data_IF_495593522602
#
_entry.id   IF_495593522602
#
_cell.length_a   1.000
_cell.length_b   1.000
_cell.length_c   1.000
_cell.angle_alpha   90.00
_cell.angle_beta   90.00
_cell.angle_gamma   90.00
#
_symmetry.space_group_name_H-M   'P 1'
#
loop_
_entity.id
_entity.type
_entity.pdbx_description
1 polymer ?
#
# COMPACT_ATOMS: atom_id res chain seq x y z
N UNK A 1 -27.73 15.01 30.19
CA UNK A 1 -26.95 14.70 28.91
C UNK A 1 -25.61 15.66 28.49
N UNK A 2 -24.53 14.72 29.36
CA UNK A 2 -23.06 15.78 28.93
C UNK A 2 -23.20 16.12 28.04
N UNK A 3 -23.11 17.71 27.63
CA UNK A 3 -22.88 18.12 26.20
C UNK A 3 -21.23 18.11 25.92
N UNK A 4 -21.01 16.64 25.30
CA UNK A 4 -19.46 16.62 25.18
C UNK A 4 -18.72 17.26 23.82
N UNK A 5 -18.77 18.47 24.29
CA UNK A 5 -18.16 19.45 22.66
C UNK A 5 -17.15 18.73 21.97
N UNK A 6 -17.26 18.48 20.87
CA UNK A 6 -16.16 17.65 20.34
C UNK A 6 -15.04 18.54 20.03
N UNK A 7 -13.82 18.03 20.15
CA UNK A 7 -12.32 18.62 19.62
C UNK A 7 -12.35 18.84 18.19
N UNK A 8 -11.72 20.47 18.02
CA UNK A 8 -12.12 20.79 16.57
C UNK A 8 -10.73 19.85 15.76
N UNK A 9 -11.28 19.92 14.66
CA UNK A 9 -10.35 19.35 13.84
C UNK A 9 -9.36 19.60 13.13
N UNK A 10 -7.92 18.48 13.36
CA UNK A 10 -6.61 19.32 13.35
C UNK A 10 -5.75 19.61 12.09
N UNK A 11 -6.05 18.72 11.37
CA UNK A 11 -5.79 18.57 9.95
C UNK A 11 -6.63 18.51 8.68
N UNK A 12 -6.99 19.10 7.73
CA UNK A 12 -8.09 19.39 6.58
C UNK A 12 -7.68 18.59 5.54
N UNK A 13 -7.90 17.78 5.77
CA UNK A 13 -7.76 15.97 4.97
C UNK A 13 -8.62 14.84 4.98
N UNK A 14 -9.13 14.49 3.66
CA UNK A 14 -9.56 13.18 3.87
C UNK A 14 -9.01 12.12 4.28
N UNK A 15 -9.46 11.18 4.80
CA UNK A 15 -8.96 9.94 5.08
C UNK A 15 -9.71 8.49 5.23
N UNK A 16 -9.41 7.97 3.99
CA UNK A 16 -10.20 6.63 4.12
C UNK A 16 -9.29 5.58 4.42
N UNK A 17 -9.96 4.69 5.20
CA UNK A 17 -9.83 3.68 5.90
C UNK A 17 -10.33 2.20 5.61
N UNK A 18 -9.82 1.66 4.80
CA UNK A 18 -10.40 -0.30 3.78
C UNK A 18 -9.95 -1.01 5.29
N UNK A 19 -11.07 -1.19 5.64
CA UNK A 19 -10.99 -2.56 6.51
C UNK A 19 -12.03 -3.71 6.89
N UNK A 20 -11.93 -4.79 7.25
CA UNK A 20 -12.90 -6.27 6.98
C UNK A 20 -13.06 -6.66 8.46
N UNK A 21 -12.38 -7.37 9.23
CA UNK A 21 -13.02 -8.28 10.36
C UNK A 21 -11.81 -8.37 11.40
N UNK A 22 -10.68 -7.28 11.51
CA UNK A 22 -9.48 -7.36 12.42
C UNK A 22 -10.09 -5.86 13.30
N UNK A 23 -10.63 -6.30 14.39
CA UNK A 23 -10.67 -4.72 15.12
C UNK A 23 -9.56 -4.47 15.66
N UNK A 24 -8.53 -5.46 16.25
CA UNK A 24 -7.28 -5.14 16.90
C UNK A 24 -6.34 -4.42 16.21
N UNK A 25 -6.17 -4.67 14.89
CA UNK A 25 -5.31 -3.86 14.52
C UNK A 25 -6.18 -2.40 13.76
N UNK A 26 -7.39 -2.68 13.70
CA UNK A 26 -8.15 -1.45 13.31
C UNK A 26 -8.65 -0.35 13.92
N UNK A 27 -8.28 -1.13 15.37
CA UNK A 27 -8.51 -0.11 16.65
C UNK A 27 -6.72 0.76 16.83
N UNK A 28 -5.97 -0.07 16.22
CA UNK A 28 -4.24 0.51 16.85
C UNK A 28 -4.18 1.89 15.10
N UNK A 29 -4.87 1.64 14.34
CA UNK A 29 -4.74 2.71 13.17
C UNK A 29 -5.88 3.85 13.66
N UNK A 30 -7.08 3.62 14.23
CA UNK A 30 -7.78 4.53 14.17
C UNK A 30 -7.52 5.23 15.83
N UNK A 31 -6.69 4.76 16.50
CA UNK A 31 -6.16 5.31 17.86
C UNK A 31 -5.47 6.37 17.30
N UNK A 32 -4.36 6.11 15.91
CA UNK A 32 -3.66 7.75 15.29
C UNK A 32 -4.22 8.39 14.55
N UNK A 33 -5.97 8.17 14.35
CA UNK A 33 -6.75 9.05 13.46
C UNK A 33 -7.20 9.62 14.22
N UNK A 34 -7.48 9.37 15.88
CA UNK A 34 -8.15 10.11 16.56
C UNK A 34 -7.34 11.29 17.11
N UNK A 35 -6.13 11.30 17.06
CA UNK A 35 -5.13 11.84 18.03
C UNK A 35 -5.13 12.88 16.47
N UNK A 36 -4.48 12.64 15.39
CA UNK A 36 -4.54 13.38 14.15
C UNK A 36 -5.58 14.31 13.80
N UNK A 37 -6.96 13.81 13.93
CA UNK A 37 -8.51 14.71 14.09
C UNK A 37 -8.55 15.20 12.37
N UNK A 38 -8.62 14.49 11.35
CA UNK A 38 -8.74 14.70 10.34
C UNK A 38 -10.39 15.43 10.08
N UNK A 39 -10.17 16.31 9.75
CA UNK A 39 -11.80 17.32 8.95
C UNK A 39 -12.69 15.73 8.02
N UNK A 40 -12.21 15.23 7.79
CA UNK A 40 -13.36 13.82 6.88
C UNK A 40 -12.56 12.72 6.81
N UNK A 41 -13.29 11.64 7.37
CA UNK A 41 -13.08 10.42 7.56
C UNK A 41 -14.26 9.36 6.74
N UNK A 42 -13.69 8.78 5.39
CA UNK A 42 -14.40 7.82 4.92
C UNK A 42 -14.05 6.29 5.27
N UNK A 43 -15.20 4.97 5.95
CA UNK A 43 -14.88 4.07 5.94
C UNK A 43 -15.53 2.97 5.33
N UNK A 44 -15.25 2.33 4.69
CA UNK A 44 -15.33 1.48 3.71
C UNK A 44 -15.03 0.09 4.39
N UNK A 45 -16.04 -0.97 4.34
CA UNK A 45 -15.95 -2.43 4.75
C UNK A 45 -16.24 -3.15 3.82
N UNK A 46 -15.37 -4.12 3.45
CA UNK A 46 -16.26 -5.05 2.27
C UNK A 46 -16.82 -6.30 3.07
N UNK A 47 -17.94 -6.75 2.33
CA UNK A 47 -18.76 -8.02 2.91
C UNK A 47 -17.98 -9.06 3.49
N UNK A 48 -19.37 -9.83 4.03
CA UNK A 48 -18.73 -11.01 4.74
C UNK A 48 -18.56 -11.95 3.65
N UNK A 49 -18.20 -12.65 4.03
CA UNK A 49 -17.60 -13.93 3.65
C UNK A 49 -18.38 -15.15 3.45
N UNK A 50 -18.88 -15.21 4.92
CA UNK A 50 -19.59 -16.22 5.33
C UNK A 50 -20.18 -15.32 6.87
N UNK A 51 -21.59 -16.38 7.20
CA UNK A 51 -21.85 -15.64 8.79
C UNK A 51 -20.81 -15.74 9.86
N UNK A 52 -19.70 -16.34 9.79
CA UNK A 52 -18.70 -16.56 10.61
C UNK A 52 -17.89 -15.55 10.90
N UNK A 53 -17.84 -14.08 9.61
CA UNK A 53 -17.33 -12.91 9.63
C UNK A 53 -18.22 -11.93 10.75
N UNK A 54 -19.24 -11.98 10.66
CA UNK A 54 -20.36 -10.88 11.00
C UNK A 54 -19.94 -10.35 12.73
N UNK A 55 -19.37 -11.45 13.45
CA UNK A 55 -19.12 -10.73 14.60
C UNK A 55 -17.90 -10.17 14.88
N UNK A 56 -16.95 -10.29 14.18
CA UNK A 56 -15.55 -9.47 13.89
C UNK A 56 -16.07 -8.31 13.38
N UNK A 57 -16.59 -8.40 11.92
CA UNK A 57 -17.07 -7.26 11.44
C UNK A 57 -17.55 -6.28 12.28
N UNK A 58 -18.48 -6.41 13.25
CA UNK A 58 -19.50 -5.23 13.83
C UNK A 58 -18.44 -5.00 14.85
N UNK A 59 -17.40 -5.62 15.33
CA UNK A 59 -16.64 -5.48 16.16
C UNK A 59 -15.60 -4.41 15.96
N UNK A 60 -15.45 -4.39 14.20
CA UNK A 60 -14.50 -3.26 13.49
C UNK A 60 -15.65 -2.15 13.64
N UNK A 61 -16.90 -2.50 13.36
CA UNK A 61 -17.39 -0.97 13.25
C UNK A 61 -17.94 -0.22 14.70
N UNK A 62 -18.08 -0.84 15.62
CA UNK A 62 -17.78 -0.94 17.18
C UNK A 62 -16.74 0.77 17.16
N UNK A 63 -15.60 -0.24 16.93
CA UNK A 63 -13.67 0.98 16.89
C UNK A 63 -14.04 2.32 15.91
N UNK A 64 -14.87 1.86 15.20
CA UNK A 64 -14.97 3.43 14.25
C UNK A 64 -16.57 3.90 14.41
N UNK A 65 -17.28 3.86 15.76
CA UNK A 65 -18.63 4.04 15.98
C UNK A 65 -18.72 6.20 15.69
N UNK A 66 -19.83 6.37 16.37
CA UNK A 66 -19.92 8.15 16.27
C UNK A 66 -19.55 8.36 17.51
N UNK A 67 -19.73 7.51 18.54
CA UNK A 67 -18.80 7.79 20.20
C UNK A 67 -17.95 7.75 20.05
N UNK A 68 -17.06 7.05 19.41
CA UNK A 68 -15.82 6.86 19.45
C UNK A 68 -14.96 7.98 18.39
N UNK A 69 -15.57 8.67 17.88
CA UNK A 69 -15.09 9.83 16.87
C UNK A 69 -15.63 11.52 17.94
N UNK A 70 -14.70 11.67 18.41
CA UNK A 70 -15.04 12.82 19.66
C UNK A 70 -14.44 14.11 18.94
N UNK A 71 -14.00 14.53 17.36
CA UNK A 71 -13.70 15.72 17.15
C UNK A 71 -14.33 15.60 15.74
N UNK A 72 -15.02 17.17 15.72
CA UNK A 72 -15.54 17.42 14.29
C UNK A 72 -15.06 17.16 12.78
N UNK A 73 -15.42 15.90 12.60
CA UNK A 73 -15.34 15.17 11.66
C UNK A 73 -16.58 14.91 10.68
N UNK A 74 -16.66 15.42 9.30
CA UNK A 74 -17.37 14.68 8.22
C UNK A 74 -17.39 12.95 8.22
N UNK A 75 -18.07 12.33 8.09
CA UNK A 75 -17.95 10.65 8.22
C UNK A 75 -18.72 10.14 6.86
N UNK A 76 -18.25 9.89 5.95
CA UNK A 76 -19.00 8.30 5.04
C UNK A 76 -18.82 7.17 5.82
N UNK A 77 -19.79 6.82 5.08
CA UNK A 77 -19.87 4.72 5.57
C UNK A 77 -20.49 4.34 4.18
N UNK A 78 -19.23 3.44 4.01
CA UNK A 78 -19.95 2.29 2.70
C UNK A 78 -19.53 1.22 3.29
N UNK A 79 -20.49 0.46 3.77
CA UNK A 79 -20.67 -0.68 3.94
C UNK A 79 -20.81 -1.60 2.87
N UNK A 80 -20.46 -2.92 2.54
CA UNK A 80 -20.47 -3.47 1.64
C UNK A 80 -21.24 -4.88 2.06
N UNK A 81 -22.02 -5.43 1.28
CA UNK A 81 -23.52 -6.49 1.86
C UNK A 81 -22.55 -7.83 1.17
N UNK A 82 -22.27 -7.75 -0.10
CA UNK A 82 -21.11 -8.62 -0.81
C UNK A 82 -19.60 -8.64 -0.43
N UNK A 83 -19.23 -9.97 -0.36
CA UNK A 83 -17.73 -9.64 -0.61
C UNK A 83 -17.16 -9.70 -1.95
N UNK A 84 -16.35 -8.57 -2.00
CA UNK A 84 -15.99 -8.74 -3.47
C UNK A 84 -14.08 -9.41 -3.24
N UNK A 85 -13.70 -9.39 -2.32
CA UNK A 85 -12.05 -9.82 -1.94
C UNK A 85 -11.53 -8.50 -1.78
N UNK A 86 -10.46 -9.04 -1.42
CA UNK A 86 -9.22 -8.00 -0.44
C UNK A 86 -9.05 -6.85 -1.92
N UNK A 87 -8.49 -7.48 -3.03
CA UNK A 87 -7.95 -6.29 -4.07
C UNK A 87 -9.16 -5.76 -4.87
N UNK A 88 -10.41 -6.38 -5.12
CA UNK A 88 -11.39 -5.68 -5.76
C UNK A 88 -11.63 -4.64 -4.95
N UNK A 89 -11.87 -5.00 -3.66
CA UNK A 89 -12.45 -4.44 -2.45
C UNK A 89 -11.70 -2.98 -2.26
N UNK A 90 -10.40 -2.91 -2.32
CA UNK A 90 -9.22 -1.94 -2.27
C UNK A 90 -9.30 -0.85 -3.63
N UNK A 91 -9.81 -1.44 -4.66
CA UNK A 91 -9.90 -0.91 -5.94
C UNK A 91 -11.18 0.44 -5.85
N UNK A 92 -12.70 -0.67 -5.25
CA UNK A 92 -13.93 -0.07 -5.40
C UNK A 92 -14.07 1.29 -4.05
N UNK A 93 -13.23 0.79 -3.00
CA UNK A 93 -12.88 2.09 -1.94
C UNK A 93 -12.14 3.13 -1.85
N UNK A 94 -11.15 2.85 -3.08
CA UNK A 94 -10.41 4.38 -3.76
C UNK A 94 -11.25 4.93 -5.07
N UNK A 95 -11.82 4.64 -5.69
CA UNK A 95 -12.75 4.90 -6.60
C UNK A 95 -13.95 5.78 -6.09
N UNK A 96 -14.80 5.28 -4.79
CA UNK A 96 -15.55 5.85 -3.97
C UNK A 96 -15.08 6.55 -3.08
N UNK A 97 -14.06 7.05 -2.87
CA UNK A 97 -13.46 8.13 -2.08
C UNK A 97 -12.85 9.73 -2.98
N UNK A 98 -12.53 9.09 -4.23
CA UNK A 98 -11.51 9.70 -5.05
C UNK A 98 -13.46 10.14 -5.95
N UNK A 99 -14.65 9.86 -5.42
CA UNK A 99 -15.87 10.29 -6.15
C UNK A 99 -16.75 11.53 -5.69
N UNK A 100 -15.83 11.45 -3.96
CA UNK A 100 -16.24 12.07 -3.34
C UNK A 100 -15.64 13.56 -2.87
N UNK A 101 -14.07 13.29 -2.49
CA UNK A 101 -12.81 14.15 -2.32
C UNK A 101 -11.94 13.94 -3.76
N UNK A 102 -11.45 15.22 -3.83
CA UNK A 102 -9.96 15.35 -5.28
C UNK A 102 -8.41 14.71 -3.97
N UNK A 103 -8.69 15.19 -2.93
CA UNK A 103 -7.54 14.62 -1.82
C UNK A 103 -7.65 13.44 -1.77
N UNK A 104 -6.84 12.48 -0.77
CA UNK A 104 -7.27 11.39 0.42
C UNK A 104 -6.06 11.11 0.79
N UNK A 105 -5.75 10.66 1.91
CA UNK A 105 -5.09 9.61 2.42
C UNK A 105 -5.71 8.29 2.47
N UNK A 106 -5.18 7.00 2.19
CA UNK A 106 -5.64 5.78 2.28
C UNK A 106 -5.02 5.03 3.21
N UNK A 107 -5.79 4.02 4.05
CA UNK A 107 -5.12 3.28 5.06
C UNK A 107 -5.59 1.99 4.65
N UNK A 108 -5.36 1.11 5.42
CA UNK A 108 -5.73 -0.49 5.46
C UNK A 108 -5.66 -0.69 7.17
N UNK A 109 -5.94 -1.31 7.71
CA UNK A 109 -6.64 -1.73 8.70
C UNK A 109 -5.50 -2.33 9.72
N UNK A 110 -4.02 -2.46 9.36
CA UNK A 110 -3.14 -3.09 9.68
C UNK A 110 -1.56 -2.02 9.28
N UNK A 111 -2.16 -1.02 8.93
CA UNK A 111 -1.34 0.46 9.06
C UNK A 111 -1.60 1.13 10.45
N UNK A 112 -0.15 1.60 10.47
CA UNK A 112 0.29 2.56 11.81
C UNK A 112 1.24 3.54 11.44
N UNK A 113 0.24 4.53 11.23
CA UNK A 113 0.90 5.61 10.71
C UNK A 113 1.77 6.79 12.08
N UNK A 114 2.77 7.46 11.89
CA UNK A 114 3.12 8.56 12.64
C UNK A 114 2.43 9.37 12.75
N UNK A 115 1.83 10.60 13.96
CA UNK A 115 1.55 11.50 13.87
C UNK A 115 1.78 12.26 12.70
N UNK A 116 3.22 12.97 12.44
CA UNK A 116 3.26 13.43 11.64
C UNK A 116 3.15 13.68 10.27
N UNK A 117 2.43 11.99 9.27
CA UNK A 117 2.05 11.46 8.57
C UNK A 117 0.71 12.36 8.02
N UNK A 118 -0.23 12.85 8.69
CA UNK A 118 -1.26 13.70 8.17
C UNK A 118 -1.10 14.71 7.80
N UNK A 119 -0.29 15.67 8.96
CA UNK A 119 -0.14 17.39 8.18
C UNK A 119 1.15 17.17 7.09
N UNK A 120 2.21 15.90 7.13
CA UNK A 120 2.91 15.69 5.94
C UNK A 120 2.42 15.65 4.71
N UNK A 121 1.12 14.64 4.39
CA UNK A 121 0.19 14.67 3.26
C UNK A 121 -0.36 15.89 3.08
N UNK A 122 -1.09 16.27 3.95
CA UNK A 122 -1.95 17.51 3.52
C UNK A 122 -1.22 18.57 3.15
N UNK A 123 -0.11 19.03 3.55
CA UNK A 123 1.20 19.90 2.78
C UNK A 123 1.24 19.84 1.25
N UNK A 124 1.90 18.48 1.27
CA UNK A 124 2.08 18.12 -0.14
C UNK A 124 1.16 17.63 -1.26
N UNK A 125 -0.22 17.53 -0.55
CA UNK A 125 -1.33 17.48 -1.60
C UNK A 125 -1.82 18.77 -2.27
N UNK A 126 -1.39 19.60 -0.99
CA UNK A 126 -1.62 21.24 -1.53
C UNK A 126 -0.73 21.65 -2.25
N UNK A 127 0.90 21.28 -2.06
CA UNK A 127 2.24 21.57 -2.70
C UNK A 127 1.90 21.38 -4.09
N UNK A 128 1.73 19.99 -4.34
CA UNK A 128 1.58 19.43 -5.77
C UNK A 128 0.35 18.72 -6.51
N UNK A 129 -1.06 19.50 -6.08
CA UNK A 129 -1.98 19.32 -6.67
C UNK A 129 -2.25 19.61 -7.97
N UNK A 130 -1.45 20.63 -8.73
CA UNK A 130 -1.36 20.98 -10.01
C UNK A 130 -0.12 20.29 -10.67
N UNK A 131 1.09 19.53 -10.06
CA UNK A 131 1.87 18.89 -10.57
C UNK A 131 1.74 17.33 -11.34
N UNK A 132 1.70 17.48 -12.76
CA UNK A 132 1.21 16.51 -12.84
C UNK A 132 2.19 15.30 -12.95
N UNK A 133 3.62 15.33 -12.98
CA UNK A 133 4.98 14.46 -12.58
C UNK A 133 4.36 13.84 -11.33
N UNK A 134 3.60 14.01 -10.59
CA UNK A 134 3.41 13.38 -9.24
C UNK A 134 2.40 13.03 -8.84
N UNK A 135 2.71 11.30 -8.89
CA UNK A 135 1.64 10.63 -8.62
C UNK A 135 0.68 9.90 -6.92
N UNK A 136 1.87 9.95 -6.43
CA UNK A 136 1.72 9.78 -5.10
C UNK A 136 2.43 9.70 -4.02
N UNK A 137 1.98 10.03 -2.74
CA UNK A 137 3.01 10.04 -1.51
C UNK A 137 3.03 8.74 -0.70
N UNK A 138 4.01 8.26 -0.67
CA UNK A 138 4.25 7.44 0.00
C UNK A 138 3.97 7.46 1.18
N UNK A 139 3.76 6.69 2.35
CA UNK A 139 4.02 6.66 3.75
C UNK A 139 5.09 5.57 4.10
N UNK A 140 5.74 4.68 3.22
CA UNK A 140 6.88 3.79 3.82
C UNK A 140 7.70 4.56 3.13
N UNK A 141 9.06 4.10 3.74
CA UNK A 141 10.31 4.34 3.08
C UNK A 141 11.11 3.19 3.46
N UNK A 142 11.67 2.46 2.18
CA UNK A 142 12.05 1.09 2.38
C UNK A 142 14.06 1.50 2.91
N UNK A 143 14.30 2.37 3.12
CA UNK A 143 15.42 2.19 3.70
C UNK A 143 15.68 2.76 5.04
N UNK A 144 13.68 2.75 5.47
CA UNK A 144 13.72 3.03 7.02
C UNK A 144 13.88 4.56 7.62
N UNK A 145 15.73 4.86 7.41
CA UNK A 145 15.80 6.56 6.97
C UNK A 145 16.65 6.68 6.32
N UNK A 146 16.93 7.32 5.05
CA UNK A 146 17.43 7.71 3.77
C UNK A 146 18.99 8.62 4.34
N UNK A 147 20.09 7.88 4.43
CA UNK A 147 20.82 8.91 5.18
C UNK A 147 21.60 10.21 4.05
N UNK A 148 22.02 10.94 4.54
CA UNK A 148 22.53 12.19 3.48
C UNK A 148 21.72 12.98 3.40
N UNK A 149 19.97 12.57 3.15
CA UNK A 149 19.39 13.77 2.52
C UNK A 149 18.93 14.85 3.15
N UNK A 150 19.52 16.18 2.72
CA UNK A 150 19.09 17.49 3.00
C UNK A 150 17.87 17.80 3.40
N UNK A 151 16.37 17.28 2.86
CA UNK A 151 14.74 17.65 2.97
C UNK A 151 14.47 16.60 3.35
N UNK A 152 13.67 16.80 4.01
CA UNK A 152 12.49 15.68 4.59
C UNK A 152 11.89 14.96 3.65
N UNK A 153 11.85 14.98 2.42
CA UNK A 153 11.38 14.04 1.42
C UNK A 153 12.02 14.22 -0.28
N UNK A 154 11.63 13.09 -1.41
CA UNK A 154 12.66 13.53 -2.46
C UNK A 154 11.31 12.60 -2.98
N UNK A 155 12.00 11.94 -4.23
CA UNK A 155 11.25 11.50 -5.76
C UNK A 155 11.68 10.59 -6.26
N UNK A 156 11.01 9.36 -6.34
CA UNK A 156 11.47 8.18 -7.24
C UNK A 156 10.21 7.59 -7.69
N UNK A 157 10.73 6.26 -8.72
CA UNK A 157 9.88 5.88 -9.93
C UNK A 157 9.34 4.42 -9.05
N UNK A 158 9.43 4.32 -7.51
CA UNK A 158 8.94 2.84 -7.13
C UNK A 158 8.08 3.72 -5.63
N UNK A 159 7.60 3.10 -5.69
CA UNK A 159 6.70 3.51 -3.86
C UNK A 159 5.70 1.86 -3.66
N UNK A 160 5.35 1.99 -2.44
CA UNK A 160 4.53 1.53 -1.56
C UNK A 160 3.50 1.92 -1.22
N UNK A 161 2.60 1.08 -1.18
CA UNK A 161 0.72 0.96 -0.60
C UNK A 161 0.29 0.92 0.38
N UNK A 162 1.79 0.75 1.28
CA UNK A 162 1.56 1.05 2.94
C UNK A 162 1.36 2.12 3.40
N UNK A 163 0.31 2.51 3.87
CA UNK A 163 -0.23 4.08 4.06
C UNK A 163 0.29 5.47 2.99
N UNK A 164 -0.36 5.62 1.99
CA UNK A 164 -0.35 6.72 0.89
C UNK A 164 -1.29 7.31 0.70
N UNK A 165 -1.46 8.46 -0.26
CA UNK A 165 -2.13 9.51 -0.51
C UNK A 165 -2.09 10.22 -2.01
N UNK A 166 -2.98 10.69 -2.65
CA UNK A 166 -3.00 10.94 -4.20
C UNK A 166 -3.79 11.65 -4.46
N UNK A 167 -4.45 12.15 -5.05
CA UNK A 167 -5.37 13.28 -6.38
C UNK A 167 -6.49 12.53 -6.80
N UNK A 168 -7.44 12.72 -6.77
CA UNK A 168 -8.46 12.59 -8.38
C UNK A 168 -8.38 12.39 -9.25
N UNK A 169 -7.39 13.71 -9.86
CA UNK A 169 -6.39 13.54 -11.66
C UNK A 169 -5.79 12.26 -11.44
N UNK A 170 -5.34 11.48 -10.81
CA UNK A 170 -4.45 10.51 -10.98
C UNK A 170 -5.06 9.41 -10.83
N UNK A 171 -6.50 9.02 -9.78
CA UNK A 171 -7.20 7.66 -9.54
C UNK A 171 -8.01 7.63 -11.38
N UNK A 172 -8.19 9.39 -11.88
CA UNK A 172 -8.88 9.28 -12.78
C UNK A 172 -8.36 8.16 -14.19
N UNK A 173 -6.93 8.77 -13.91
CA UNK A 173 -5.94 8.17 -14.97
C UNK A 173 -6.01 6.82 -15.15
N UNK A 174 -6.99 5.79 -13.97
CA UNK A 174 -6.40 4.64 -13.84
C UNK A 174 -7.28 3.36 -15.08
N UNK A 175 -6.53 2.56 -15.51
CA UNK A 175 -6.82 1.18 -16.77
C UNK A 175 -7.32 0.30 -16.18
N UNK A 176 -8.42 0.11 -15.77
CA UNK A 176 -8.98 -1.16 -14.99
C UNK A 176 -9.07 -1.90 -16.05
N UNK A 177 -8.75 -1.94 -17.15
CA UNK A 177 -9.63 -2.70 -18.74
C UNK A 177 -7.95 -3.17 -18.94
N UNK A 178 -6.87 -3.20 -18.24
CA UNK A 178 -5.60 -3.16 -18.78
C UNK A 178 -5.22 -3.10 -20.40
N UNK A 179 -6.04 -1.75 -20.89
CA UNK A 179 -6.01 -1.87 -22.45
C UNK A 179 -4.59 -1.24 -23.03
N UNK A 180 -3.72 -1.31 -22.43
CA UNK A 180 -2.16 -0.82 -22.96
C UNK A 180 -1.89 -1.92 -23.05
N UNK A 181 -1.91 -3.39 -22.81
CA UNK A 181 -1.58 -4.61 -23.26
C UNK A 181 -1.83 -5.08 -24.77
N UNK A 182 -2.79 -4.25 -25.45
CA UNK A 182 -3.37 -5.04 -26.75
C UNK A 182 -2.51 -3.43 -27.77
N UNK A 183 -1.46 -2.58 -26.71
CA UNK A 183 -0.95 -1.66 -27.41
C UNK A 183 0.77 -1.93 -27.67
N UNK A 184 1.13 -2.45 -29.02
CA UNK A 184 2.72 -2.74 -28.94
C UNK A 184 3.78 -1.78 -28.99
N UNK A 185 3.48 -0.60 -29.06
CA UNK A 185 4.29 0.41 -29.15
C UNK A 185 4.40 0.74 -27.75
N UNK A 186 3.52 0.67 -26.48
CA UNK A 186 3.35 1.23 -25.16
C UNK A 186 4.28 -0.03 -24.37
N UNK A 187 4.15 -1.37 -24.84
CA UNK A 187 4.32 -2.54 -24.49
C UNK A 187 6.09 -2.24 -24.96
N UNK A 188 6.48 -1.79 -26.49
CA UNK A 188 7.97 -1.77 -26.73
C UNK A 188 8.63 -0.43 -25.78
N UNK A 189 7.65 0.72 -25.23
CA UNK A 189 8.21 1.82 -24.84
C UNK A 189 8.99 0.81 -22.96
N UNK A 190 7.72 0.55 -22.53
CA UNK A 190 8.29 -0.56 -21.09
C UNK A 190 9.53 -0.68 -21.05
N UNK A 191 9.98 -1.56 -22.52
CA UNK A 191 11.47 -1.75 -22.13
C UNK A 191 12.77 -0.95 -21.72
N UNK A 192 12.25 0.17 -22.25
CA UNK A 192 13.37 1.25 -22.02
C UNK A 192 13.30 1.54 -20.51
N UNK A 193 11.86 1.63 -20.34
CA UNK A 193 11.31 2.25 -18.91
C UNK A 193 11.74 1.69 -17.38
N UNK A 194 11.69 0.14 -17.83
CA UNK A 194 11.51 -0.82 -16.48
C UNK A 194 12.70 -1.57 -17.39
N UNK A 195 14.29 -0.84 -17.05
CA UNK A 195 15.42 -1.94 -17.04
C UNK A 195 16.29 -3.13 -16.78
N UNK A 196 15.17 -3.43 -16.09
CA UNK A 196 15.29 -4.83 -15.29
C UNK A 196 14.25 -6.01 -15.26
N UNK A 197 14.23 -6.88 -16.83
CA UNK A 197 13.65 -7.14 -17.88
C UNK A 197 12.51 -8.13 -16.80
N UNK A 198 13.86 -8.98 -16.20
CA UNK A 198 12.51 -10.32 -15.26
C UNK A 198 11.71 -9.53 -14.41
N UNK A 199 11.97 -8.32 -13.80
CA UNK A 199 10.53 -7.57 -13.48
C UNK A 199 9.25 -6.81 -14.56
N UNK A 200 9.70 -6.21 -15.35
CA UNK A 200 9.06 -5.97 -16.65
C UNK A 200 8.01 -7.32 -16.98
N UNK A 201 8.74 -8.67 -17.10
CA UNK A 201 8.10 -9.46 -17.19
C UNK A 201 7.07 -10.08 -16.83
N UNK A 202 7.35 -10.00 -15.20
CA UNK A 202 6.54 -9.98 -14.17
C UNK A 202 5.53 -8.89 -14.12
N UNK A 203 5.50 -7.87 -14.50
CA UNK A 203 4.69 -6.89 -14.41
C UNK A 203 3.28 -7.08 -15.33
N UNK A 204 4.22 -7.24 -16.44
CA UNK A 204 3.21 -7.74 -18.10
C UNK A 204 2.33 -8.80 -17.85
N UNK A 205 3.25 -9.93 -16.95
CA UNK A 205 2.10 -11.38 -16.65
C UNK A 205 1.40 -11.07 -15.26
N UNK A 206 1.35 -10.39 -14.49
CA UNK A 206 0.44 -10.25 -13.43
C UNK A 206 -0.70 -9.14 -14.21
N UNK A 207 -0.43 -8.39 -14.89
CA UNK A 207 -1.31 -7.24 -15.63
C UNK A 207 -2.38 -8.21 -16.19
N UNK A 208 -1.71 -9.15 -17.72
CA UNK A 208 -2.09 -9.78 -18.26
C UNK A 208 -3.28 -10.92 -17.36
N UNK A 209 -3.02 -10.93 -16.60
CA UNK A 209 -3.57 -12.66 -15.34
C UNK A 209 -4.69 -12.07 -15.04
N UNK A 210 -4.46 -10.42 -14.36
CA UNK A 210 -6.15 -9.87 -13.79
C UNK A 210 -6.41 -9.64 -14.52
N UNK A 211 -6.23 -9.36 -16.17
CA UNK A 211 -7.14 -8.94 -16.91
C UNK A 211 -7.92 -10.20 -17.60
N UNK A 212 -7.44 -11.23 -17.86
CA UNK A 212 -7.73 -12.61 -17.77
C UNK A 212 -9.11 -13.02 -16.81
N UNK A 213 -8.98 -12.97 -15.74
CA UNK A 213 -10.01 -13.06 -14.63
C UNK A 213 -11.18 -11.61 -14.23
N UNK A 214 -10.76 -10.89 -14.64
CA UNK A 214 -11.67 -9.39 -14.89
C UNK A 214 -11.91 -8.79 -13.33
N UNK A 215 -10.56 -8.87 -12.69
CA UNK A 215 -10.92 -8.69 -11.74
C UNK A 215 -9.97 -7.40 -11.22
N UNK A 216 -10.08 -6.25 -10.66
CA UNK A 216 -9.72 -4.96 -10.47
C UNK A 216 -8.47 -4.81 -9.68
N UNK A 217 -7.48 -5.16 -9.97
CA UNK A 217 -6.45 -5.16 -8.43
C UNK A 217 -5.30 -3.46 -8.92
N UNK A 218 -5.91 -3.08 -7.94
CA UNK A 218 -5.42 -1.67 -7.80
C UNK A 218 -4.05 -1.58 -7.79
N UNK A 219 -2.88 -2.07 -7.45
CA UNK A 219 -1.80 -2.24 -7.39
C UNK A 219 -1.13 -2.49 -8.70
N UNK A 220 -1.80 -3.03 -9.40
CA UNK A 220 -0.79 -3.17 -11.11
C UNK A 220 -1.99 -2.10 -11.80
N UNK A 221 -2.55 -1.71 -11.46
CA UNK A 221 -3.66 -0.71 -12.56
C UNK A 221 -2.42 0.77 -11.83
N UNK A 222 -2.57 0.81 -10.97
CA UNK A 222 -1.61 2.17 -9.85
C UNK A 222 -0.39 2.18 -10.61
N UNK A 223 0.09 0.97 -10.68
CA UNK A 223 1.76 0.97 -11.04
C UNK A 223 1.29 1.37 -12.65
N UNK A 224 0.82 0.65 -13.24
CA UNK A 224 0.42 0.60 -15.24
C UNK A 224 0.11 2.03 -14.96
N UNK A 225 -0.74 2.99 -14.25
CA UNK A 225 -0.68 4.74 -14.48
C UNK A 225 0.57 5.08 -14.73
N UNK A 226 1.43 4.54 -13.02
CA UNK A 226 2.43 5.95 -13.23
C UNK A 226 3.50 5.31 -14.28
N UNK A 227 3.58 4.13 -14.30
CA UNK A 227 4.70 4.15 -16.05
C UNK A 227 4.28 4.50 -16.83
N UNK A 228 3.24 4.90 -17.38
CA UNK A 228 2.62 5.14 -18.48
C UNK A 228 2.18 6.91 -18.81
N UNK A 229 2.48 7.22 -17.40
CA UNK A 229 2.28 8.60 -17.27
C UNK A 229 3.59 9.68 -16.81
N UNK A 230 4.89 8.72 -16.51
CA UNK A 230 6.49 8.91 -16.34
C UNK A 230 5.99 9.76 -14.55
N UNK A 231 4.86 9.09 -14.00
CA UNK A 231 4.71 9.48 -12.96
C UNK A 231 5.92 9.31 -11.78
N UNK A 232 5.94 10.08 -10.98
CA UNK A 232 6.76 10.19 -9.61
C UNK A 232 6.07 10.11 -8.06
N UNK A 233 6.33 8.87 -7.50
CA UNK A 233 6.06 9.32 -5.77
C UNK A 233 6.86 9.96 -4.95
N UNK A 234 6.17 10.65 -4.13
CA UNK A 234 7.30 11.50 -2.80
C UNK A 234 7.37 10.12 -2.01
N UNK A 235 8.48 9.80 -1.58
CA UNK A 235 8.88 9.43 -0.54
C UNK A 235 10.04 10.43 0.63
N UNK A 236 9.38 10.05 1.81
CA UNK A 236 9.51 10.71 3.24
C UNK A 236 10.95 10.14 3.23
N UNK A 237 11.84 11.00 4.04
CA UNK A 237 13.38 11.03 4.12
C UNK A 237 13.30 9.78 5.62
N UNK A 238 12.23 9.84 6.33
CA UNK A 238 11.84 8.69 7.35
C UNK A 238 10.69 8.00 6.81
N UNK A 239 10.90 6.14 7.38
CA UNK A 239 9.46 5.75 7.48
C UNK A 239 8.45 6.67 8.31
N UNK A 240 7.10 6.38 7.73
CA UNK A 240 6.07 6.87 8.64
C UNK A 240 5.11 5.93 8.69
N UNK A 241 5.09 4.88 8.25
CA UNK A 241 4.19 3.78 8.20
C UNK A 241 5.03 2.52 8.96
N UNK A 242 4.59 2.17 10.09
CA UNK A 242 4.96 0.64 10.37
C UNK A 242 3.34 -0.35 9.86
N UNK A 243 3.97 -1.22 9.79
CA UNK A 243 2.50 -2.47 9.40
C UNK A 243 2.69 -3.51 9.76
N UNK A 244 1.33 -3.78 10.86
CA UNK A 244 1.09 -4.82 11.84
C UNK A 244 0.46 -6.18 10.85
N UNK A 245 0.34 -6.25 9.83
CA UNK A 245 -0.42 -7.55 8.89
C UNK A 245 0.49 -8.34 8.83
N UNK A 246 1.58 -8.70 8.85
CA UNK A 246 2.84 -10.04 8.95
C UNK A 246 1.76 -11.00 10.19
N UNK A 247 0.53 -11.07 10.29
CA UNK A 247 0.33 -12.38 11.24
C UNK A 247 -0.31 -13.31 10.87
N UNK A 248 -0.83 -14.08 11.07
CA UNK A 248 -1.12 -15.47 10.40
C UNK A 248 -2.13 -15.49 9.35
N UNK A 249 -3.18 -14.21 10.43
CA UNK A 249 -4.34 -13.87 9.77
C UNK A 249 -4.37 -12.77 8.44
N UNK A 250 -2.98 -12.60 7.93
CA UNK A 250 -2.70 -11.98 6.71
C UNK A 250 -3.05 -11.98 5.60
N UNK A 251 -3.55 -11.69 4.44
CA UNK A 251 -4.29 -12.06 3.37
C UNK A 251 -3.30 -12.26 2.19
N UNK A 252 -2.18 -11.36 2.06
CA UNK A 252 -1.10 -11.36 0.85
C UNK A 252 0.60 -12.18 1.70
N UNK A 253 0.23 -12.09 3.21
CA UNK A 253 1.38 -12.96 3.69
C UNK A 253 0.90 -13.52 5.07
N UNK A 254 0.77 -14.72 5.05
CA UNK A 254 0.22 -15.97 5.97
C UNK A 254 1.28 -16.67 6.46
N UNK A 255 1.95 -16.26 7.51
CA UNK A 255 3.01 -16.61 8.09
C UNK A 255 3.84 -15.90 9.31
N UNK A 256 4.36 -16.76 10.34
CA UNK A 256 5.43 -16.23 11.13
C UNK A 256 6.34 -15.62 10.74
N UNK A 257 6.98 -14.35 11.07
CA UNK A 257 7.93 -13.06 10.43
C UNK A 257 9.34 -13.91 10.98
N UNK A 258 9.21 -14.89 11.62
CA UNK A 258 10.53 -15.72 11.94
C UNK A 258 10.95 -16.72 10.22
N UNK A 259 10.28 -16.89 9.69
CA UNK A 259 10.27 -17.24 8.58
C UNK A 259 10.97 -16.77 6.98
N UNK A 260 10.41 -15.58 7.19
CA UNK A 260 10.78 -14.84 6.31
C UNK A 260 12.16 -14.22 6.02
N UNK A 261 12.79 -14.44 4.87
CA UNK A 261 13.86 -14.08 4.80
C UNK A 261 14.31 -12.66 5.28
N UNK A 262 15.43 -12.50 5.92
CA UNK A 262 15.94 -11.01 6.58
C UNK A 262 15.32 -9.68 5.82
N UNK A 263 16.22 -9.58 4.69
CA UNK A 263 15.80 -8.24 3.82
C UNK A 263 13.73 -8.00 3.98
N UNK A 264 13.19 -9.29 3.71
CA UNK A 264 11.73 -8.84 3.51
C UNK A 264 11.17 -8.60 4.58
N UNK A 265 11.44 -9.46 5.86
CA UNK A 265 11.50 -9.28 7.12
C UNK A 265 11.64 -7.84 7.71
N UNK A 266 12.77 -7.24 7.44
CA UNK A 266 12.65 -6.19 7.54
C UNK A 266 11.66 -4.88 7.20
N UNK A 267 11.19 -5.56 5.99
CA UNK A 267 10.19 -4.49 5.66
C UNK A 267 9.20 -4.33 6.43
N UNK A 268 8.57 -5.38 6.88
CA UNK A 268 7.55 -5.34 8.09
C UNK A 268 7.59 -5.32 9.30
N UNK A 269 8.93 -4.82 9.66
CA UNK A 269 9.71 -4.87 11.15
C UNK A 269 10.37 -3.78 11.12
N UNK A 270 10.07 -2.88 10.14
CA UNK A 270 10.68 -1.13 10.55
C UNK A 270 9.55 -0.84 11.48
N UNK A 271 10.27 0.68 12.08
CA UNK A 271 9.80 1.10 12.90
C UNK A 271 9.33 2.38 11.79
N UNK A 272 8.19 3.42 12.63
CA UNK A 272 7.74 4.70 11.93
C UNK A 272 8.66 5.73 12.73
N UNK A 273 8.43 7.13 12.47
CA UNK A 273 8.89 7.98 12.94
C UNK A 273 8.31 9.14 12.63
N UNK A 274 8.92 10.25 13.45
CA UNK A 274 8.55 11.79 13.14
C UNK A 274 8.90 12.42 12.36
N UNK A 275 8.38 13.09 11.08
CA UNK A 275 9.06 14.23 10.56
C UNK A 275 8.94 15.90 11.70
N UNK A 276 9.72 16.68 11.74
CA UNK A 276 9.64 17.83 12.02
C UNK A 276 8.79 19.16 10.82
N UNK A 277 7.99 20.30 11.58
CA UNK A 277 7.65 21.35 10.50
C UNK A 277 8.45 22.49 11.51
N UNK A 278 8.27 23.19 10.25
CA UNK A 278 7.89 23.49 8.74
C UNK A 278 8.85 22.73 7.90
N UNK A 279 8.70 21.75 6.60
CA UNK A 279 9.13 20.35 5.41
C UNK A 279 10.36 21.38 5.26
N UNK A 280 11.28 20.69 4.71
CA UNK A 280 12.70 21.12 4.13
C UNK A 280 12.24 21.02 2.32
N UNK A 281 12.01 21.27 1.94
CA UNK A 281 11.46 21.03 0.05
C UNK A 281 12.44 20.83 -0.68
N UNK A 282 12.67 19.70 -1.60
CA UNK A 282 13.32 20.03 -2.99
C UNK A 282 13.44 20.81 -3.53
N UNK A 283 14.30 21.25 -3.85
CA UNK A 283 14.34 22.62 -4.59
C UNK A 283 13.74 22.35 -6.55
N UNK A 284 14.23 20.95 -6.74
CA UNK A 284 13.87 20.37 -8.51
C UNK A 284 13.14 19.43 -7.73
N UNK A 285 11.76 19.06 -8.73
CA UNK A 285 11.47 17.41 -8.90
C UNK A 285 12.26 16.56 -9.69
N UNK A 286 13.36 15.70 -9.17
CA UNK A 286 13.69 14.71 -9.86
C UNK A 286 14.25 13.43 -9.02
N UNK A 287 14.16 11.98 -9.72
CA UNK A 287 14.34 11.04 -9.31
C UNK A 287 15.12 10.79 -8.72
N UNK A 288 15.56 10.37 -7.46
CA UNK A 288 16.53 9.66 -6.91
C UNK A 288 16.67 8.06 -7.58
N UNK A 289 17.39 8.16 -8.07
CA UNK A 289 17.95 6.83 -8.82
C UNK A 289 18.61 5.62 -7.37
N UNK A 290 19.50 6.17 -6.79
CA UNK A 290 20.26 5.44 -6.11
C UNK A 290 19.26 4.51 -5.16
N UNK A 291 17.93 5.49 -4.48
CA UNK A 291 16.64 5.05 -3.70
C UNK A 291 16.33 3.95 -4.47
N UNK A 292 16.36 4.06 -6.00
CA UNK A 292 15.61 3.14 -6.55
C UNK A 292 16.82 1.69 -6.55
N UNK A 293 17.88 1.85 -6.98
CA UNK A 293 18.51 0.45 -7.04
C UNK A 293 18.68 -0.33 -5.65
N UNK A 294 18.74 0.71 -4.28
CA UNK A 294 18.57 -0.03 -3.46
C UNK A 294 17.27 -0.56 -3.08
N UNK A 295 16.12 -0.12 -3.50
CA UNK A 295 14.23 -0.53 -3.60
C UNK A 295 15.14 -1.94 -3.93
N UNK A 296 15.59 -1.84 -5.67
CA UNK A 296 15.50 -3.02 -6.63
C UNK A 296 16.14 -4.16 -6.17
N UNK A 297 17.55 -3.72 -5.23
CA UNK A 297 18.46 -4.74 -4.46
C UNK A 297 17.84 -5.59 -3.09
N UNK A 298 16.92 -4.83 -2.75
CA UNK A 298 15.84 -4.94 -1.15
C UNK A 298 15.16 -5.88 -1.95
N UNK A 299 14.32 -5.88 -3.11
CA UNK A 299 13.64 -6.57 -3.51
C UNK A 299 13.65 -7.68 -4.12
N UNK A 300 15.39 -7.77 -4.78
CA UNK A 300 15.99 -8.69 -5.52
C UNK A 300 15.77 -8.50 -7.13
N UNK A 301 15.24 -7.36 -7.29
CA UNK A 301 14.30 -6.92 -9.11
C UNK A 301 15.86 -6.89 -9.28
N UNK A 302 15.97 -7.36 -11.08
CA UNK A 302 17.03 -7.86 -11.94
C UNK A 302 18.62 -8.24 -11.02
N UNK A 303 18.24 -8.84 -9.40
CA UNK A 303 19.50 -9.21 -9.11
C UNK A 303 19.15 -11.19 -8.38
N UNK A 304 19.35 -11.66 -9.51
CA UNK A 304 19.03 -13.31 -9.56
C UNK A 304 19.61 -14.17 -8.53
N UNK A 305 20.96 -13.81 -8.12
CA UNK A 305 21.61 -14.03 -7.17
C UNK A 305 21.53 -13.78 -5.52
N UNK A 306 20.70 -12.76 -5.53
CA UNK A 306 19.78 -12.28 -4.11
C UNK A 306 18.68 -12.69 -4.08
N UNK A 307 17.66 -13.15 -5.42
CA UNK A 307 16.70 -14.13 -5.14
C UNK A 307 17.03 -15.13 -4.46
N UNK A 308 18.16 -15.64 -5.35
CA UNK A 308 19.00 -17.04 -5.03
C UNK A 308 18.84 -17.67 -3.44
N UNK A 309 19.97 -16.58 -3.03
CA UNK A 309 19.98 -16.18 -1.18
C UNK A 309 19.20 -16.20 -0.68
N UNK A 310 18.34 -15.33 -0.81
CA UNK A 310 16.85 -15.67 -0.25
C UNK A 310 16.03 -16.84 -0.05
N UNK A 311 16.07 -17.25 -1.37
CA UNK A 311 15.09 -18.92 -1.15
C UNK A 311 15.57 -20.01 -0.62
N UNK A 312 17.55 -20.24 -0.35
CA UNK A 312 18.20 -20.74 0.52
C UNK A 312 17.78 -20.56 2.04
N UNK A 313 18.07 -19.06 2.24
CA UNK A 313 17.40 -18.58 3.42
C UNK A 313 15.98 -18.74 4.10
N UNK A 314 15.27 -18.72 3.05
CA UNK A 314 13.81 -19.58 3.52
C UNK A 314 13.49 -20.49 3.62
N UNK A 315 14.30 -21.30 3.02
CA UNK A 315 14.29 -22.54 2.89
C UNK A 315 14.66 -23.27 4.32
N UNK A 316 15.92 -22.26 4.43
CA UNK A 316 16.72 -23.27 5.84
C UNK A 316 15.76 -22.63 7.28
N UNK A 317 14.73 -21.58 6.75
CA UNK A 317 14.02 -20.87 8.13
C UNK A 317 13.02 -22.07 7.95
N UNK A 318 12.56 -22.36 6.98
CA UNK A 318 11.36 -23.27 7.15
C UNK A 318 11.71 -24.63 7.82
N UNK A 319 12.59 -25.14 7.17
CA UNK A 319 13.05 -26.34 7.74
C UNK A 319 14.03 -26.55 9.20
N UNK A 320 14.54 -25.01 10.02
CA UNK A 320 14.35 -24.63 11.52
C UNK A 320 13.21 -24.79 12.26
N UNK A 321 12.29 -24.00 11.80
CA UNK A 321 11.31 -24.15 12.11
C UNK A 321 9.93 -25.23 11.77
N UNK A 322 10.47 -26.15 11.40
CA UNK A 322 9.84 -27.65 11.27
C UNK A 322 8.26 -27.51 10.11
N UNK A 323 9.06 -26.33 9.15
CA UNK A 323 7.40 -25.99 8.53
C UNK A 323 7.52 -26.80 7.04
N UNK A 324 7.33 -28.08 7.14
CA UNK A 324 7.85 -29.06 6.05
C UNK A 324 6.51 -29.05 5.15
N UNK A 325 5.92 -28.08 5.60
CA UNK A 325 4.66 -28.53 4.23
C UNK A 325 4.67 -27.43 3.84
N UNK A 326 5.12 -26.20 3.77
CA UNK A 326 5.25 -25.15 3.33
C UNK A 326 6.51 -25.27 2.01
N UNK A 327 7.36 -25.94 2.68
CA UNK A 327 8.75 -26.57 1.76
C UNK A 327 8.02 -27.75 0.76
N UNK A 328 7.40 -28.14 0.98
CA UNK A 328 6.39 -28.99 -0.45
C UNK A 328 5.96 -28.80 -1.07
N UNK A 329 4.62 -27.67 -0.73
CA UNK A 329 4.16 -26.53 -1.37
C UNK A 329 5.06 -25.94 -2.45
N UNK A 330 6.31 -25.31 -1.91
CA UNK A 330 6.84 -24.01 -2.60
C UNK A 330 7.57 -25.32 -3.66
N UNK A 331 8.15 -26.68 -3.60
CA UNK A 331 8.73 -27.46 -4.45
C UNK A 331 7.76 -28.03 -5.44
N UNK A 332 6.65 -28.26 -4.95
CA UNK A 332 5.09 -28.56 -6.25
C UNK A 332 4.91 -27.85 -7.21
N UNK A 333 5.03 -26.38 -6.36
CA UNK A 333 4.29 -25.27 -6.97
C UNK A 333 5.50 -24.76 -8.15
N UNK A 334 7.13 -24.88 -7.71
CA UNK A 334 7.77 -25.10 -9.09
C UNK A 334 7.84 -26.46 -10.07
N UNK A 335 7.70 -27.28 -9.43
CA UNK A 335 7.55 -28.43 -10.61
C UNK A 335 6.34 -27.83 -11.63
N UNK A 336 4.64 -27.25 -11.22
CA UNK A 336 3.85 -27.03 -11.86
C UNK A 336 4.34 -25.87 -13.05
N UNK A 337 5.19 -24.94 -12.16
CA UNK A 337 5.74 -23.49 -12.89
C UNK A 337 6.45 -24.37 -14.03
N UNK A 338 7.32 -25.13 -14.41
CA UNK A 338 8.23 -25.89 -14.51
C UNK A 338 7.83 -26.68 -16.03
N UNK A 339 6.53 -27.70 -15.82
CA UNK A 339 5.50 -28.34 -16.33
C UNK A 339 5.02 -27.79 -16.87
N UNK A 340 5.05 -26.44 -17.27
CA UNK A 340 3.72 -25.50 -18.05
C UNK A 340 2.46 -25.30 -17.18
N UNK A 341 2.50 -25.67 -16.42
CA UNK A 341 0.93 -24.94 -15.74
C UNK A 341 1.42 -23.66 -15.12
N UNK A 342 0.13 -22.82 -15.16
CA UNK A 342 0.62 -21.52 -14.37
C UNK A 342 0.39 -22.04 -12.70
N UNK A 343 1.00 -21.02 -12.11
CA UNK A 343 0.91 -20.93 -10.81
C UNK A 343 -0.43 -20.83 -10.53
N UNK A 344 -1.55 -20.71 -11.23
CA UNK A 344 -2.73 -19.73 -10.71
C UNK A 344 -3.95 -20.60 -10.90
N UNK A 345 -3.17 -22.10 -11.50
CA UNK A 345 -4.28 -23.13 -12.11
C UNK A 345 -4.73 -23.97 -11.00
#
# INVERSE_FOLDING_TARGET
>A
MTNNKKHPAEVDVAVLVLFFNRPDMLRNLFRQIRQARPSRLLLYQDGPRSEVDLPKMEACRSVVSNEEIDWECEVHRNYREENSGCDPSSFYSIKWAFSLYDKCIKFEDDDVPSLSFFPFCKELLDRYEHDSRISIISGMNCDEVTPNLPYDYFFATTFSINGWATWRRVVDLWDEHYTFLDDDYNLHQLDSLIRERKYQQDFIRFCSYHRSIGKAYYETIFHASIFFNSGLSIVPRVNMISNAGATDEGTHYSGSNDTLPRAVRRLFTMDHHELQFPLRHPRYVMEDVEYKKRVFRTMGWGHPWIKIGRSLEELWLNLRHGNFSRIFSAFTNRLRIWTGHSKWD
#
